data_IF_529719566980
#
_entry.id   IF_529719566980
#
_cell.length_a   1.000
_cell.length_b   1.000
_cell.length_c   1.000
_cell.angle_alpha   90.00
_cell.angle_beta   90.00
_cell.angle_gamma   90.00
#
_symmetry.space_group_name_H-M   'P 1'
#
loop_
_entity.id
_entity.type
_entity.pdbx_description
1 polymer ?
#
# COMPACT_ATOMS: atom_id res chain seq x y z
N UNK A 1 -10.70 13.23 -0.22
CA UNK A 1 -12.19 13.00 0.35
C UNK A 1 -12.51 11.57 -0.28
N UNK A 2 -13.24 11.21 1.24
CA UNK A 2 -13.91 9.68 1.37
C UNK A 2 -15.37 9.88 0.82
N UNK A 3 -16.04 8.20 -0.14
CA UNK A 3 -17.10 8.28 -0.56
C UNK A 3 -18.35 8.37 0.87
N UNK A 4 -17.98 8.20 1.98
CA UNK A 4 -18.61 8.48 3.03
C UNK A 4 -19.30 6.65 3.06
N UNK A 5 -19.46 6.25 2.49
CA UNK A 5 -19.50 4.33 2.30
C UNK A 5 -18.57 3.36 3.20
N UNK A 6 -18.89 2.83 3.62
CA UNK A 6 -17.76 2.41 4.77
C UNK A 6 -18.34 0.37 4.53
N UNK A 7 -17.24 -0.32 4.24
CA UNK A 7 -17.17 -1.59 3.90
C UNK A 7 -15.92 -1.95 4.64
N UNK A 8 -15.92 -3.52 4.63
CA UNK A 8 -15.27 -5.10 5.26
C UNK A 8 -13.88 -4.53 4.35
N UNK A 9 -12.97 -5.31 4.96
CA UNK A 9 -11.25 -5.55 4.49
C UNK A 9 -11.17 -6.26 3.13
N UNK A 10 -12.43 -7.27 2.81
CA UNK A 10 -12.66 -8.01 1.52
C UNK A 10 -12.99 -6.74 0.17
N UNK A 11 -13.52 -5.82 0.63
CA UNK A 11 -13.90 -5.07 -0.15
C UNK A 11 -13.05 -3.99 -0.59
N UNK A 12 -12.01 -3.73 0.78
CA UNK A 12 -11.05 -2.62 0.80
C UNK A 12 -9.38 -3.47 -0.15
N UNK A 13 -9.85 -4.40 0.12
CA UNK A 13 -8.31 -5.56 -0.82
C UNK A 13 -9.20 -5.36 -2.08
N UNK A 14 -10.20 -5.54 -2.25
CA UNK A 14 -10.35 -5.12 -4.14
C UNK A 14 -10.87 -4.15 -4.50
N UNK A 15 -10.56 -3.25 -3.33
CA UNK A 15 -10.26 -2.24 -4.57
C UNK A 15 -8.99 -1.36 -4.26
N UNK A 16 -7.91 -1.81 -3.53
CA UNK A 16 -6.11 -1.94 -3.30
C UNK A 16 -6.18 -2.40 -4.93
N UNK A 17 -6.46 -3.77 -5.19
CA UNK A 17 -6.32 -4.33 -6.04
C UNK A 17 -6.39 -3.38 -7.73
N UNK A 18 -7.74 -2.87 -7.33
CA UNK A 18 -8.04 -2.09 -8.71
C UNK A 18 -7.25 -0.65 -9.04
N UNK A 19 -6.52 -0.79 -7.74
CA UNK A 19 -5.70 0.57 -8.22
C UNK A 19 -5.96 1.95 -7.31
N UNK A 20 -7.25 1.89 -6.59
CA UNK A 20 -7.46 2.92 -5.64
C UNK A 20 -7.03 2.64 -4.72
N UNK A 21 -7.36 3.75 -3.92
CA UNK A 21 -7.03 4.68 -2.34
C UNK A 21 -7.70 4.04 -1.40
N UNK A 22 -7.11 3.62 -0.57
CA UNK A 22 -8.78 3.01 0.39
C UNK A 22 -7.70 3.54 2.11
N UNK A 23 -8.19 4.24 3.14
CA UNK A 23 -8.22 4.22 4.63
C UNK A 23 -9.43 3.60 5.50
N UNK A 24 -8.79 3.42 6.88
CA UNK A 24 -9.73 3.37 7.45
C UNK A 24 -10.61 4.63 8.16
N UNK A 25 -12.08 4.67 8.47
CA UNK A 25 -12.59 5.97 8.94
C UNK A 25 -11.53 6.14 10.13
N UNK A 26 -11.76 5.28 11.11
CA UNK A 26 -10.97 4.91 12.74
C UNK A 26 -9.78 5.24 12.63
N UNK A 27 -8.80 5.31 11.74
CA UNK A 27 -7.32 5.67 11.70
C UNK A 27 -7.11 7.10 12.17
N UNK A 28 -6.26 7.42 13.55
CA UNK A 28 -6.43 8.61 13.87
C UNK A 28 -5.19 9.60 13.19
N UNK A 29 -4.29 9.31 12.15
CA UNK A 29 -3.58 10.02 11.33
C UNK A 29 -5.09 10.76 10.13
N UNK A 30 -4.94 12.17 9.66
CA UNK A 30 -5.53 12.56 8.55
C UNK A 30 -4.74 12.45 7.70
N UNK A 31 -5.42 11.88 6.43
CA UNK A 31 -4.47 11.72 5.59
C UNK A 31 -3.71 10.54 4.99
N UNK A 32 -3.65 9.51 5.67
CA UNK A 32 -3.42 8.28 5.85
C UNK A 32 -4.20 7.14 4.66
N UNK A 33 -3.67 6.68 3.93
CA UNK A 33 -3.97 5.57 3.29
C UNK A 33 -3.23 4.42 2.68
N UNK A 34 -3.94 3.55 1.68
CA UNK A 34 -3.25 2.26 1.35
C UNK A 34 -3.37 2.50 0.09
N UNK A 35 -2.08 2.26 -0.35
CA UNK A 35 -2.70 1.68 -2.33
C UNK A 35 -1.40 0.81 -2.76
N UNK A 36 -1.62 0.09 -3.68
CA UNK A 36 -1.01 -0.89 -5.13
C UNK A 36 0.27 -0.23 -5.22
N UNK A 37 1.16 -1.01 -5.03
CA UNK A 37 2.92 -0.77 -5.93
C UNK A 37 2.88 -1.66 -6.77
N UNK A 38 2.77 -1.55 -7.97
CA UNK A 38 2.44 -2.85 -8.90
C UNK A 38 4.02 -3.19 -9.40
N UNK A 39 4.21 -4.46 -9.18
CA UNK A 39 5.72 -4.81 -9.44
C UNK A 39 6.42 -4.31 -10.21
N UNK A 40 7.70 -4.69 -10.36
CA UNK A 40 8.83 -4.16 -11.53
C UNK A 40 9.88 -5.42 -11.34
N UNK A 41 10.37 -5.15 -13.03
CA UNK A 41 11.56 -6.00 -13.34
C UNK A 41 12.66 -5.30 -13.59
N UNK A 42 13.90 -5.09 -13.24
CA UNK A 42 15.32 -4.00 -13.86
C UNK A 42 16.23 -5.26 -13.38
N UNK A 43 17.27 -4.28 -14.08
CA UNK A 43 18.23 -4.69 -13.82
C UNK A 43 18.71 -4.38 -12.81
N UNK A 44 20.12 -4.63 -11.44
CA UNK A 44 20.78 -4.39 -10.78
C UNK A 44 22.21 -3.16 -11.13
N UNK A 45 21.99 -1.93 -10.61
CA UNK A 45 22.59 -0.78 -10.88
C UNK A 45 22.99 -0.06 -9.72
N UNK A 46 22.89 -0.33 -8.78
CA UNK A 46 22.90 0.33 -7.47
C UNK A 46 22.37 -0.09 -6.19
N UNK A 47 23.43 0.52 -4.93
CA UNK A 47 22.73 -0.51 -3.73
C UNK A 47 21.50 -0.43 -3.24
N UNK A 48 20.77 -0.75 -2.73
CA UNK A 48 21.85 -1.80 -1.94
C UNK A 48 21.89 -3.25 -2.78
N UNK A 49 21.17 -3.20 -3.48
CA UNK A 49 21.40 -4.50 -4.61
C UNK A 49 22.62 -4.87 -5.20
N UNK A 50 23.15 -3.25 -5.59
CA UNK A 50 24.35 -3.91 -5.85
C UNK A 50 25.32 -4.07 -4.37
N UNK A 51 26.10 -5.15 -4.53
CA UNK A 51 26.34 -5.29 -3.42
C UNK A 51 26.19 -6.85 -2.71
N UNK A 52 24.92 -7.17 -2.90
CA UNK A 52 24.01 -8.30 -2.77
C UNK A 52 24.07 -8.90 -3.73
N UNK A 53 24.01 -8.68 -5.00
CA UNK A 53 23.55 -9.52 -6.37
C UNK A 53 24.63 -8.75 -7.19
N UNK A 54 25.30 -9.15 -8.18
CA UNK A 54 26.54 -8.28 -9.20
C UNK A 54 25.37 -7.65 -10.13
N UNK A 55 26.16 -6.70 -11.04
CA UNK A 55 25.91 -5.66 -11.88
C UNK A 55 25.16 -6.37 -12.98
N UNK A 56 24.07 -5.82 -12.99
CA UNK A 56 23.08 -6.42 -14.59
C UNK A 56 22.83 -7.64 -14.12
N UNK A 57 22.27 -8.36 -12.69
CA UNK A 57 21.67 -9.15 -12.26
C UNK A 57 19.85 -8.75 -12.84
N UNK A 58 19.30 -9.44 -13.58
CA UNK A 58 17.78 -9.28 -13.25
C UNK A 58 16.84 -9.70 -12.02
N UNK A 59 16.60 -8.60 -11.43
CA UNK A 59 15.56 -8.96 -10.41
C UNK A 59 13.89 -8.40 -10.85
N UNK A 60 13.12 -9.34 -10.04
CA UNK A 60 11.87 -9.15 -9.83
C UNK A 60 11.38 -8.58 -8.61
N UNK A 61 10.55 -7.19 -8.74
CA UNK A 61 10.07 -7.35 -6.97
C UNK A 61 8.28 -7.53 -7.58
N UNK A 62 7.79 -8.06 -6.51
CA UNK A 62 6.78 -8.25 -6.56
C UNK A 62 5.45 -6.99 -6.21
N UNK A 63 4.55 -7.01 -6.61
CA UNK A 63 3.73 -6.05 -5.66
C UNK A 63 3.17 -6.25 -4.59
N UNK A 64 3.32 -5.07 -3.65
CA UNK A 64 2.94 -4.81 -2.61
C UNK A 64 1.72 -3.91 -2.51
N UNK A 65 1.63 -3.82 -1.15
CA UNK A 65 1.00 -2.50 -0.37
C UNK A 65 1.80 -1.77 0.30
N UNK A 66 1.41 -0.39 0.19
CA UNK A 66 2.09 0.98 1.05
C UNK A 66 1.38 1.37 1.54
N UNK A 67 1.54 2.35 2.92
CA UNK A 67 0.68 3.66 3.77
C UNK A 67 1.60 4.25 3.16
N UNK A 68 0.53 5.60 2.85
CA UNK A 68 1.21 7.11 2.89
C UNK A 68 0.55 7.36 4.48
N UNK A 69 1.90 7.39 5.29
CA UNK A 69 1.81 7.80 6.73
C UNK A 69 1.15 9.45 7.14
N UNK A 70 0.47 9.69 7.74
CA UNK A 70 0.14 10.94 8.19
C UNK A 70 1.07 12.16 7.83
N UNK A 71 2.69 12.07 8.11
CA UNK A 71 3.54 12.81 8.07
C UNK A 71 4.04 13.10 6.89
N UNK A 72 3.59 12.34 5.75
CA UNK A 72 3.75 12.21 4.22
C UNK A 72 4.57 11.45 3.84
N UNK A 73 4.95 10.40 4.70
CA UNK A 73 6.46 9.55 4.27
C UNK A 73 5.34 8.14 3.70
N UNK A 74 5.88 7.18 2.80
CA UNK A 74 5.48 5.55 2.19
C UNK A 74 6.26 4.65 3.61
N UNK A 75 5.56 3.77 4.15
CA UNK A 75 6.28 3.01 4.60
C UNK A 75 5.31 1.46 4.06
N UNK A 76 5.89 0.36 4.14
CA UNK A 76 5.38 -0.91 3.66
C UNK A 76 4.31 -0.85 4.73
N UNK A 77 3.11 -1.82 4.25
CA UNK A 77 1.73 -2.04 5.37
C UNK A 77 1.93 -3.45 5.42
N UNK A 78 1.35 -3.35 6.65
CA UNK A 78 1.43 -4.79 7.37
C UNK A 78 0.04 -4.60 8.22
N UNK A 79 -1.26 -5.75 7.66
CA UNK A 79 -2.11 -5.54 8.34
C UNK A 79 -2.28 -5.87 9.49
N UNK A 80 -2.92 -5.44 10.31
CA UNK A 80 -3.04 -5.50 12.15
C UNK A 80 -4.36 -6.40 11.88
N UNK A 81 -4.78 -7.88 13.29
CA UNK A 81 -5.68 -7.85 12.89
C UNK A 81 -7.01 -7.38 13.23
N UNK A 82 -6.91 -5.96 14.14
CA UNK A 82 -7.87 -5.15 13.65
C UNK A 82 -8.07 -4.37 12.59
N UNK A 83 -7.36 -4.40 11.59
CA UNK A 83 -7.56 -3.94 10.40
C UNK A 83 -8.08 -5.04 9.43
N UNK A 84 -7.95 -6.04 9.92
CA UNK A 84 -8.71 -7.47 8.85
C UNK A 84 -9.85 -7.55 9.57
N UNK A 85 -10.36 -7.02 10.56
CA UNK A 85 -11.55 -7.24 10.85
C UNK A 85 -12.25 -6.23 10.83
N UNK A 86 -11.67 -4.95 10.86
CA UNK A 86 -12.61 -3.46 10.61
C UNK A 86 -13.82 -3.77 9.64
N UNK A 87 -14.62 -2.93 9.88
CA UNK A 87 -15.98 -2.73 9.21
C UNK A 87 -16.16 -0.85 8.78
N UNK A 88 -14.98 -0.80 8.88
CA UNK A 88 -15.32 1.07 9.06
C UNK A 88 -14.06 1.41 7.03
N UNK A 89 -13.64 0.52 6.64
CA UNK A 89 -12.72 0.83 5.41
C UNK A 89 -13.54 2.13 4.71
N UNK A 90 -13.60 2.40 3.73
CA UNK A 90 -13.40 3.60 2.99
C UNK A 90 -12.75 3.93 2.04
N UNK A 91 -13.40 3.64 0.60
CA UNK A 91 -12.48 4.60 -0.57
C UNK A 91 -12.09 6.47 -0.42
N UNK A 92 -10.50 6.68 -0.87
CA UNK A 92 -10.09 7.92 -0.96
C UNK A 92 -10.10 8.43 -2.27
N UNK A 93 -10.93 9.42 -2.18
CA UNK A 93 -10.80 9.92 -3.82
C UNK A 93 -10.28 11.30 -3.29
N UNK A 94 -9.18 11.76 -4.96
CA UNK A 94 -8.57 12.61 -4.95
C UNK A 94 -7.00 12.90 -5.24
#
# INVERSE_FOLDING_TARGET
MNTGIKFGFGIALEEIKAGHKVARDGWNGKGMFLFLVPGSTFKVNRPPLLGIYPEGTEVNYQPHVDMKTAQGTIVPWLASQSDLLAEDWILVEG
#
